data_IF_142900688115
#
_entry.id   IF_142900688115
#
_cell.length_a   1.000
_cell.length_b   1.000
_cell.length_c   1.000
_cell.angle_alpha   90.00
_cell.angle_beta   90.00
_cell.angle_gamma   90.00
#
_symmetry.space_group_name_H-M   'P 1'
#
loop_
_entity.id
_entity.type
_entity.pdbx_description
1 polymer ?
#
# COMPACT_ATOMS: atom_id res chain seq x y z
N UNK A 1 8.08 17.46 -36.64
CA UNK A 1 8.08 17.67 -35.18
C UNK A 1 7.08 17.74 -33.90
N UNK A 2 6.68 16.77 -33.39
CA UNK A 2 5.81 16.62 -32.59
C UNK A 2 6.29 17.36 -31.02
N UNK A 3 5.50 18.51 -30.47
CA UNK A 3 6.06 19.05 -29.18
C UNK A 3 4.94 18.32 -28.20
N UNK A 4 5.41 17.33 -27.69
CA UNK A 4 4.73 16.90 -26.50
C UNK A 4 4.59 17.60 -25.05
N UNK A 5 3.15 18.41 -25.02
CA UNK A 5 2.79 19.18 -24.07
C UNK A 5 3.02 18.75 -22.37
N UNK A 6 4.01 18.97 -21.27
CA UNK A 6 3.50 18.23 -19.95
C UNK A 6 2.95 19.40 -19.12
N UNK A 7 1.96 19.26 -18.70
CA UNK A 7 1.22 20.11 -17.75
C UNK A 7 1.15 19.69 -16.55
N UNK A 8 1.97 20.38 -15.77
CA UNK A 8 2.14 20.49 -13.92
C UNK A 8 0.58 20.57 -13.33
N UNK A 9 0.06 20.20 -12.80
CA UNK A 9 -1.01 20.94 -11.79
C UNK A 9 -1.03 20.42 -10.46
N UNK A 10 -1.20 21.72 -9.57
CA UNK A 10 -1.34 21.20 -8.25
C UNK A 10 -2.70 21.04 -8.15
N UNK A 11 -2.81 19.99 -7.03
CA UNK A 11 -3.93 19.42 -6.50
C UNK A 11 -4.66 20.47 -5.37
N UNK A 12 -5.51 20.92 -5.36
CA UNK A 12 -6.36 21.22 -4.30
C UNK A 12 -7.14 20.77 -3.62
N UNK A 13 -7.55 19.46 -3.00
CA UNK A 13 -8.29 18.49 -2.64
C UNK A 13 -9.15 19.15 -1.46
N UNK A 14 -11.10 19.11 -1.79
CA UNK A 14 -11.86 18.81 -0.50
C UNK A 14 -11.96 18.17 0.41
N UNK A 15 -12.41 18.21 1.31
CA UNK A 15 -12.13 17.84 2.84
C UNK A 15 -12.64 16.09 2.58
N UNK A 16 -13.38 15.78 1.54
CA UNK A 16 -14.16 14.33 1.34
C UNK A 16 -13.08 13.76 0.27
N UNK A 17 -11.60 14.47 -0.40
CA UNK A 17 -10.78 14.32 -1.20
C UNK A 17 -9.60 13.63 -0.15
N UNK A 18 -9.65 14.52 0.50
CA UNK A 18 -8.60 14.92 1.56
C UNK A 18 -8.62 13.52 2.31
N UNK A 19 -10.03 13.59 3.23
CA UNK A 19 -10.17 11.48 3.82
C UNK A 19 -9.92 10.31 2.99
N UNK A 20 -10.34 10.67 1.59
CA UNK A 20 -10.30 9.49 0.69
C UNK A 20 -8.33 9.24 0.50
N UNK A 21 -8.27 10.29 -0.02
CA UNK A 21 -6.58 10.12 0.07
C UNK A 21 -5.63 9.99 1.01
N UNK A 22 -6.15 10.31 2.71
CA UNK A 22 -5.34 9.96 3.50
C UNK A 22 -5.61 8.32 4.12
N UNK A 23 -6.70 7.76 3.55
CA UNK A 23 -7.26 6.80 3.99
C UNK A 23 -6.06 5.67 2.78
N UNK A 24 -6.29 5.80 1.26
CA UNK A 24 -5.31 5.03 0.84
C UNK A 24 -4.02 5.43 0.89
N UNK A 25 -3.50 6.27 0.71
CA UNK A 25 -2.27 6.28 1.10
C UNK A 25 -1.93 5.59 2.60
N UNK A 26 -2.65 6.31 3.82
CA UNK A 26 -2.34 5.93 5.07
C UNK A 26 -2.44 4.07 4.99
N UNK A 27 -3.60 3.71 4.48
CA UNK A 27 -3.44 2.06 4.51
C UNK A 27 -2.73 1.50 3.73
N UNK A 28 -1.79 1.65 2.33
CA UNK A 28 -1.02 1.49 1.79
C UNK A 28 0.43 0.94 2.06
N UNK A 29 0.62 2.56 3.11
CA UNK A 29 1.97 3.15 4.10
C UNK A 29 1.97 1.77 5.23
N UNK A 30 0.90 1.43 5.65
CA UNK A 30 0.98 0.81 6.85
C UNK A 30 1.01 -0.20 6.52
N UNK A 31 0.65 -1.09 5.58
CA UNK A 31 0.85 -2.56 5.00
C UNK A 31 2.22 -2.85 4.24
N UNK A 32 3.12 -1.74 3.39
CA UNK A 32 3.74 -1.66 3.22
C UNK A 32 4.85 -2.07 4.79
N UNK A 33 5.01 -0.90 5.45
CA UNK A 33 6.06 -1.53 6.83
C UNK A 33 5.56 -2.39 7.67
N UNK A 34 4.07 -3.33 7.37
CA UNK A 34 3.73 -4.48 8.10
C UNK A 34 4.55 -5.90 7.97
N UNK A 35 4.46 -5.63 6.18
CA UNK A 35 4.84 -6.52 5.44
C UNK A 35 5.96 -6.68 5.21
N UNK A 36 6.96 -5.35 5.38
CA UNK A 36 8.04 -5.39 5.27
C UNK A 36 9.35 -5.63 6.59
N UNK A 37 8.44 -5.64 7.96
CA UNK A 37 8.75 -6.01 9.19
C UNK A 37 8.47 -7.17 9.23
N UNK A 38 7.95 -8.03 8.53
CA UNK A 38 7.81 -9.20 8.67
C UNK A 38 8.78 -10.41 7.76
N UNK A 39 8.78 -9.70 6.95
CA UNK A 39 9.61 -10.50 5.89
C UNK A 39 10.91 -10.32 6.10
N UNK A 40 11.76 -8.93 6.61
CA UNK A 40 12.72 -8.85 7.34
C UNK A 40 12.93 -10.10 8.73
N UNK A 41 11.86 -9.95 9.56
CA UNK A 41 11.77 -10.98 10.84
C UNK A 41 12.06 -12.36 10.22
N UNK A 42 11.67 -12.73 8.79
CA UNK A 42 11.41 -14.30 8.68
C UNK A 42 13.10 -14.10 7.80
N UNK A 43 13.61 -13.64 7.50
CA UNK A 43 14.79 -13.80 6.57
C UNK A 43 16.00 -13.79 7.60
N UNK A 44 16.14 -12.48 8.53
CA UNK A 44 17.03 -12.66 10.16
C UNK A 44 16.70 -14.11 10.59
N UNK A 45 15.31 -14.62 10.93
CA UNK A 45 15.46 -16.04 11.71
C UNK A 45 15.21 -17.03 10.76
N UNK A 46 15.48 -17.35 9.57
CA UNK A 46 15.29 -18.56 8.70
C UNK A 46 15.90 -18.21 7.40
N UNK A 47 16.81 -17.02 7.38
CA UNK A 47 17.39 -16.77 5.33
C UNK A 47 15.82 -16.92 4.60
N UNK A 48 14.85 -16.82 4.91
CA UNK A 48 13.46 -16.84 3.94
C UNK A 48 13.55 -15.50 3.27
N UNK A 49 13.55 -15.69 1.64
CA UNK A 49 13.50 -14.63 1.12
C UNK A 49 11.98 -14.50 0.78
N UNK A 50 10.92 -13.77 0.57
CA UNK A 50 9.87 -12.89 0.02
C UNK A 50 9.54 -13.42 -0.89
N UNK A 51 8.86 -13.46 -1.79
CA UNK A 51 8.30 -13.23 -3.18
C UNK A 51 7.25 -12.53 -3.34
N UNK A 52 6.52 -11.99 -4.78
CA UNK A 52 4.82 -11.80 -4.62
C UNK A 52 3.97 -11.89 -4.34
N UNK A 53 3.86 -13.88 -4.40
CA UNK A 53 2.92 -14.69 -4.07
C UNK A 53 2.92 -14.83 -2.57
N UNK A 54 3.75 -14.34 -1.61
CA UNK A 54 3.93 -15.03 -0.37
C UNK A 54 3.39 -13.75 0.11
N UNK A 55 3.62 -12.26 -0.11
CA UNK A 55 2.76 -11.41 0.09
C UNK A 55 1.65 -10.95 0.13
N UNK A 56 1.04 -11.74 -1.37
CA UNK A 56 -0.05 -12.22 -1.60
C UNK A 56 -1.25 -12.91 -0.62
N UNK A 57 0.03 -13.89 -0.01
CA UNK A 57 -0.85 -14.66 0.11
C UNK A 57 -1.07 -14.21 2.00
N UNK A 58 -0.43 -13.70 1.87
CA UNK A 58 -0.25 -12.54 3.65
C UNK A 58 -1.71 -11.43 3.89
N UNK A 59 -1.74 -10.87 2.94
CA UNK A 59 -2.97 -9.36 2.53
C UNK A 59 -3.96 -10.28 3.66
N UNK A 60 -5.10 -11.06 2.74
CA UNK A 60 -6.04 -11.86 3.16
C UNK A 60 -6.07 -11.85 5.02
N UNK A 61 -4.82 -12.34 5.61
CA UNK A 61 -4.79 -12.57 6.65
C UNK A 61 -4.42 -11.11 7.78
N UNK A 62 -3.91 -10.29 6.82
CA UNK A 62 -3.58 -9.10 7.83
C UNK A 62 -5.06 -8.28 7.46
N UNK A 63 -5.39 -8.48 6.67
CA UNK A 63 -7.18 -8.16 6.41
C UNK A 63 -8.07 -8.36 7.72
N UNK A 64 -7.77 -9.54 8.01
CA UNK A 64 -8.74 -10.13 8.94
C UNK A 64 -8.33 -9.34 10.08
N UNK A 65 -6.80 -9.39 10.53
CA UNK A 65 -5.89 -8.50 11.76
C UNK A 65 -6.37 -7.44 11.55
N UNK A 66 -6.38 -6.79 10.65
CA UNK A 66 -6.44 -4.81 10.76
C UNK A 66 -8.09 -4.65 9.92
N UNK A 67 -8.62 -4.56 10.04
CA UNK A 67 -10.34 -4.47 9.11
C UNK A 67 -9.94 -3.28 8.48
N UNK A 68 -9.59 -2.05 9.43
CA UNK A 68 -9.58 -0.75 8.43
C UNK A 68 -8.55 -1.09 7.20
N UNK A 69 -7.70 -1.84 6.90
CA UNK A 69 -7.63 -2.50 5.24
C UNK A 69 -8.64 -2.45 4.32
N UNK A 70 -9.94 -2.90 4.47
CA UNK A 70 -10.79 -3.22 3.66
C UNK A 70 -11.09 -1.69 3.33
N UNK A 71 -11.06 -0.33 3.77
CA UNK A 71 -11.11 0.76 3.68
C UNK A 71 -10.80 1.46 2.05
N UNK A 72 -9.58 0.83 2.03
CA UNK A 72 -8.78 1.35 0.83
C UNK A 72 -8.95 0.57 -0.09
N UNK A 73 -8.73 0.77 -1.09
CA UNK A 73 -9.18 -0.08 -2.62
C UNK A 73 -7.96 -1.09 -3.02
N UNK A 74 -8.39 -2.06 -3.39
CA UNK A 74 -8.06 -3.83 -3.42
C UNK A 74 -7.09 -3.65 -3.74
N UNK A 75 -7.00 -2.98 -5.72
CA UNK A 75 -5.80 -2.78 -6.13
C UNK A 75 -4.72 -2.22 -6.00
N UNK A 76 -5.04 -1.29 -5.01
CA UNK A 76 -3.36 -0.14 -4.23
C UNK A 76 -2.85 -1.15 -3.11
N UNK A 77 -3.61 -2.16 -2.77
CA UNK A 77 -3.26 -2.78 -1.88
C UNK A 77 -2.58 -4.57 -1.85
#
# INVERSE_FOLDING_TARGET
>A
MIVEYVYRYRLYPNKEQEKFLNIQFGHCRFLYNKLLEISKKEFEEQGIKWNYYEYKKKLPQLKEEYPFLKEANSQSL
#
